data_IF_959903694431
#
_entry.id   IF_959903694431
#
_cell.length_a   1.000
_cell.length_b   1.000
_cell.length_c   1.000
_cell.angle_alpha   90.00
_cell.angle_beta   90.00
_cell.angle_gamma   90.00
#
_symmetry.space_group_name_H-M   'P 1'
#
loop_
_entity.id
_entity.type
_entity.pdbx_description
1 polymer ?
#
# COMPACT_ATOMS: atom_id res chain seq x y z
N UNK A 1 0.09 -21.45 -2.74
CA UNK A 1 -0.96 -20.84 -2.67
C UNK A 1 -1.45 -19.49 -3.27
N UNK A 2 -2.46 -19.59 -4.30
CA UNK A 2 -3.07 -18.25 -4.77
C UNK A 2 -3.60 -17.03 -3.84
N UNK A 3 -3.53 -16.15 -3.72
CA UNK A 3 -3.50 -14.88 -3.10
C UNK A 3 -4.57 -13.87 -3.72
N UNK A 4 -5.86 -14.09 -3.22
CA UNK A 4 -7.12 -13.26 -4.31
C UNK A 4 -7.24 -11.78 -3.20
N UNK A 5 -6.29 -11.36 -3.44
CA UNK A 5 -6.53 -9.56 -2.93
C UNK A 5 -7.00 -8.68 -3.84
N UNK A 6 -7.88 -7.69 -3.63
CA UNK A 6 -8.10 -6.72 -4.68
C UNK A 6 -6.97 -5.98 -4.85
N UNK A 7 -6.22 -5.81 -4.02
CA UNK A 7 -4.62 -4.82 -4.21
C UNK A 7 -3.10 -5.59 -3.78
N UNK A 8 -2.31 -5.48 -4.25
CA UNK A 8 -1.00 -5.63 -4.38
C UNK A 8 -0.22 -5.52 -3.16
N UNK A 9 0.37 -5.92 -2.37
CA UNK A 9 1.26 -5.22 -1.15
C UNK A 9 1.66 -4.23 -1.81
N UNK A 10 2.16 -3.11 -1.06
CA UNK A 10 3.09 -1.67 -1.09
C UNK A 10 4.56 -2.17 -1.05
N UNK A 11 5.16 -1.46 -1.87
CA UNK A 11 6.63 -1.12 -1.11
C UNK A 11 7.47 -0.45 -0.24
N UNK A 12 8.33 -0.91 0.09
CA UNK A 12 8.90 0.25 0.74
C UNK A 12 9.01 1.92 0.45
N UNK A 13 8.70 2.95 0.73
CA UNK A 13 8.76 4.20 0.13
C UNK A 13 7.32 4.48 0.19
N UNK A 14 6.34 3.19 -0.23
CA UNK A 14 4.74 3.51 -0.63
C UNK A 14 3.86 3.19 0.81
N UNK A 15 2.69 3.84 0.86
CA UNK A 15 2.21 4.25 1.67
C UNK A 15 0.12 3.31 1.11
N UNK A 16 -0.39 3.20 1.56
CA UNK A 16 -1.89 2.59 1.01
C UNK A 16 -2.57 3.89 1.33
N UNK A 17 -3.24 4.15 0.00
CA UNK A 17 -4.31 4.93 -0.22
C UNK A 17 -5.57 4.72 -0.35
N UNK A 18 -6.68 4.46 0.47
CA UNK A 18 -7.62 3.46 0.06
C UNK A 18 -8.40 4.02 -1.39
N UNK A 19 -9.37 3.01 -1.84
CA UNK A 19 -9.78 3.64 -3.20
C UNK A 19 -11.29 3.13 -3.47
N UNK A 20 -11.98 3.62 -3.65
CA UNK A 20 -13.56 2.81 -4.31
C UNK A 20 -13.91 3.01 -2.10
N UNK A 21 -14.90 2.46 -2.28
CA UNK A 21 -15.86 2.00 -1.29
C UNK A 21 -15.27 1.10 -0.40
N UNK A 22 -14.56 -0.27 -0.95
CA UNK A 22 -14.03 -1.22 -0.59
C UNK A 22 -12.64 -1.19 0.18
N UNK A 23 -13.07 -1.07 1.21
CA UNK A 23 -11.67 -1.18 2.24
C UNK A 23 -10.52 -1.98 2.42
N UNK A 24 -10.60 -2.91 1.67
CA UNK A 24 -9.73 -3.93 1.33
C UNK A 24 -9.18 -3.73 0.11
N UNK A 25 -9.64 -2.36 -0.39
CA UNK A 25 -9.19 -2.17 -1.96
C UNK A 25 -8.14 -0.48 -1.61
N UNK A 26 -7.56 -0.42 -2.35
CA UNK A 26 -5.91 0.20 -1.98
C UNK A 26 -5.13 0.84 -2.73
N UNK A 27 -4.57 2.05 -3.34
CA UNK A 27 -3.64 2.10 -4.53
C UNK A 27 -2.34 2.21 -3.42
N UNK A 28 -0.92 2.03 -3.89
CA UNK A 28 0.42 2.25 -3.37
C UNK A 28 0.48 3.25 -4.40
N UNK A 29 1.45 4.43 -3.38
CA UNK A 29 1.54 5.49 -3.33
C UNK A 29 3.20 5.88 -3.10
N UNK A 30 3.52 6.35 -3.50
CA UNK A 30 4.86 6.98 -3.09
C UNK A 30 4.54 7.57 -2.23
N UNK A 31 5.40 7.76 -1.01
CA UNK A 31 5.68 8.55 0.36
C UNK A 31 6.32 9.71 0.10
N UNK A 32 5.90 11.34 0.57
CA UNK A 32 6.24 12.82 -0.28
C UNK A 32 7.72 12.37 0.66
N UNK A 33 8.77 12.92 -0.46
CA UNK A 33 10.36 13.12 -0.32
C UNK A 33 10.16 13.80 1.16
N UNK A 34 11.41 12.90 1.84
CA UNK A 34 11.45 13.22 3.48
C UNK A 34 10.52 12.69 4.44
N UNK A 35 9.70 11.78 3.93
CA UNK A 35 8.43 11.15 4.89
C UNK A 35 9.22 9.13 4.71
N UNK A 36 9.54 9.03 5.84
CA UNK A 36 9.94 7.88 6.25
C UNK A 36 8.56 6.71 6.28
N UNK A 37 8.88 5.76 5.11
CA UNK A 37 7.72 4.13 5.39
C UNK A 37 9.14 3.29 5.98
N UNK A 38 9.70 3.26 7.70
CA UNK A 38 10.09 2.23 8.05
C UNK A 38 8.88 1.25 7.97
N UNK A 39 9.19 0.16 6.85
CA UNK A 39 8.89 -1.22 6.85
C UNK A 39 10.15 -1.85 7.76
N UNK A 40 10.12 -1.68 8.97
CA UNK A 40 10.53 -2.47 9.75
C UNK A 40 9.73 -3.92 9.81
N UNK A 41 10.77 -5.05 9.82
CA UNK A 41 10.30 -6.40 10.06
C UNK A 41 9.93 -6.65 11.37
#
# INVERSE_FOLDING_TARGET
>A
IPVSMCSKDCQPGQRKKPVGIHPCCFECIDCLPGTFLNRTI
#
